data_IF_461120169214
#
_entry.id   IF_461120169214
#
_cell.length_a   1.000
_cell.length_b   1.000
_cell.length_c   1.000
_cell.angle_alpha   90.00
_cell.angle_beta   90.00
_cell.angle_gamma   90.00
#
_symmetry.space_group_name_H-M   'P 1'
#
loop_
_entity.id
_entity.type
_entity.pdbx_description
1 polymer ?
#
# COMPACT_ATOMS: atom_id res chain seq x y z
N UNK A 1 26.27 -7.06 -11.94
CA UNK A 1 25.12 -7.83 -10.77
C UNK A 1 25.02 -8.84 -10.63
N UNK A 2 24.05 -9.38 -11.57
CA UNK A 2 23.48 -10.76 -11.48
C UNK A 2 23.85 -12.01 -12.43
N UNK A 3 24.86 -11.42 -13.19
CA UNK A 3 25.45 -11.52 -13.91
C UNK A 3 25.44 -13.59 -13.76
N UNK A 4 26.50 -13.85 -12.55
CA UNK A 4 26.37 -15.62 -12.12
C UNK A 4 25.26 -16.11 -12.22
N UNK A 5 23.69 -15.22 -11.68
CA UNK A 5 22.70 -16.04 -11.51
C UNK A 5 21.49 -15.80 -12.87
N UNK A 6 21.91 -14.73 -14.11
CA UNK A 6 20.84 -14.73 -14.77
C UNK A 6 21.04 -16.02 -15.73
N UNK A 7 19.76 -16.63 -16.33
CA UNK A 7 19.39 -17.80 -16.93
C UNK A 7 19.59 -18.53 -16.17
N UNK A 8 20.16 -18.45 -15.17
CA UNK A 8 19.67 -19.87 -13.73
C UNK A 8 18.54 -19.91 -12.59
N UNK A 9 18.49 -18.53 -11.96
CA UNK A 9 17.76 -18.67 -11.08
C UNK A 9 17.01 -17.34 -11.25
N UNK A 10 17.54 -16.09 -12.15
CA UNK A 10 16.94 -15.24 -12.24
C UNK A 10 16.77 -14.76 -14.19
N UNK A 11 15.34 -14.32 -14.25
CA UNK A 11 15.49 -13.70 -14.99
C UNK A 11 14.86 -12.30 -15.08
N UNK A 12 15.39 -11.10 -15.86
CA UNK A 12 14.89 -9.48 -16.01
C UNK A 12 14.58 -9.28 -17.17
N UNK A 13 13.47 -8.66 -16.67
CA UNK A 13 12.51 -8.63 -17.53
C UNK A 13 11.52 -7.33 -17.86
N UNK A 14 12.05 -5.72 -18.42
CA UNK A 14 12.24 -4.69 -18.41
C UNK A 14 12.45 -4.00 -16.61
N UNK A 15 11.69 -4.07 -16.01
CA UNK A 15 11.71 -3.46 -14.83
C UNK A 15 11.02 -4.64 -13.27
N UNK A 16 10.90 -5.57 -13.55
CA UNK A 16 10.83 -6.89 -12.89
C UNK A 16 11.84 -7.78 -12.94
N UNK A 17 12.07 -8.13 -11.80
CA UNK A 17 13.08 -9.74 -11.69
C UNK A 17 12.21 -10.57 -11.29
N UNK A 18 12.17 -11.54 -12.77
CA UNK A 18 11.66 -13.35 -11.81
C UNK A 18 12.83 -13.82 -11.65
N UNK A 19 12.56 -14.70 -10.03
CA UNK A 19 12.91 -15.54 -9.60
C UNK A 19 12.52 -17.51 -9.67
N UNK A 20 13.28 -18.06 -10.59
CA UNK A 20 12.94 -19.58 -10.91
C UNK A 20 14.06 -19.91 -10.17
N UNK A 21 13.64 -21.69 -9.82
CA UNK A 21 14.34 -22.64 -8.99
C UNK A 21 13.53 -23.97 -10.07
N UNK A 22 15.00 -24.80 -10.47
CA UNK A 22 14.49 -25.86 -11.02
C UNK A 22 14.18 -26.83 -9.98
N UNK A 23 14.31 -26.78 -8.65
CA UNK A 23 13.66 -27.58 -7.69
C UNK A 23 12.99 -26.89 -6.37
N UNK A 24 11.63 -27.78 -6.18
CA UNK A 24 11.22 -26.23 -5.45
C UNK A 24 11.76 -26.38 -3.86
N UNK A 25 12.86 -27.18 -3.49
CA UNK A 25 13.35 -27.46 -2.36
C UNK A 25 14.42 -26.26 -2.24
N UNK A 26 15.07 -26.18 -3.43
CA UNK A 26 16.05 -25.08 -3.51
C UNK A 26 15.39 -23.38 -3.50
N UNK A 27 14.49 -22.94 -4.02
CA UNK A 27 14.01 -22.03 -4.53
C UNK A 27 14.40 -20.78 -2.94
N UNK A 28 13.69 -21.48 -1.51
CA UNK A 28 14.56 -20.45 -0.47
C UNK A 28 15.80 -20.05 -0.86
N UNK A 29 16.55 -20.75 -1.18
CA UNK A 29 18.37 -20.90 -1.27
C UNK A 29 18.18 -19.65 -2.27
N UNK A 30 17.55 -19.93 -3.43
CA UNK A 30 17.81 -18.89 -4.51
C UNK A 30 17.09 -17.59 -4.05
N UNK A 31 15.92 -17.46 -3.21
CA UNK A 31 15.87 -16.52 -3.18
C UNK A 31 16.92 -15.57 -1.98
N UNK A 32 17.22 -16.01 -1.55
CA UNK A 32 18.18 -16.00 -0.19
C UNK A 32 19.66 -15.20 -0.56
N UNK A 33 20.33 -16.19 -1.84
CA UNK A 33 20.94 -15.92 -2.55
C UNK A 33 21.15 -13.66 -3.12
N UNK A 34 19.59 -14.34 -3.95
CA UNK A 34 18.94 -12.73 -4.68
C UNK A 34 18.98 -12.09 -3.73
N UNK A 35 18.13 -12.14 -2.51
CA UNK A 35 18.11 -10.57 -1.44
C UNK A 35 19.78 -10.66 -1.21
N UNK A 36 20.56 -10.99 -1.12
CA UNK A 36 22.13 -10.99 -0.33
C UNK A 36 22.05 -9.70 -1.46
N UNK A 37 22.43 -10.05 -2.80
CA UNK A 37 23.19 -9.57 -3.57
C UNK A 37 22.08 -8.17 -3.92
N UNK A 38 20.98 -8.08 -3.89
CA UNK A 38 20.62 -6.78 -3.66
C UNK A 38 20.72 -6.47 -2.06
N UNK A 39 20.95 -6.34 -1.26
CA UNK A 39 21.54 -6.11 -0.40
C UNK A 39 22.76 -5.38 -0.06
N UNK A 40 23.66 -6.02 -0.56
CA UNK A 40 25.05 -5.55 -0.58
C UNK A 40 25.21 -4.62 -1.81
N UNK A 41 24.38 -4.33 -2.78
CA UNK A 41 24.34 -2.92 -3.88
C UNK A 41 23.24 -2.14 -3.05
N UNK A 42 22.70 -2.20 -1.84
CA UNK A 42 21.54 -1.36 -1.46
C UNK A 42 20.29 -0.88 -2.42
N UNK A 43 19.76 -1.90 -2.94
CA UNK A 43 19.00 -2.08 -4.14
C UNK A 43 17.46 -1.37 -3.17
N UNK A 44 16.95 -0.78 -3.66
CA UNK A 44 15.40 -0.60 -2.91
C UNK A 44 14.59 -1.83 -3.97
N UNK A 45 13.73 -2.33 -3.84
CA UNK A 45 12.87 -3.36 -4.72
C UNK A 45 11.29 -2.57 -4.38
N UNK A 46 11.15 -2.11 -5.60
CA UNK A 46 8.86 -1.99 -5.41
C UNK A 46 8.52 -3.11 -5.82
N UNK A 47 8.01 -3.72 -4.79
CA UNK A 47 7.47 -5.01 -4.93
C UNK A 47 5.33 -4.35 -4.79
N UNK A 48 4.60 -4.70 -5.78
CA UNK A 48 3.10 -4.68 -5.92
C UNK A 48 2.97 -3.15 -5.30
N UNK A 49 3.65 -2.10 -5.67
CA UNK A 49 3.75 -0.50 -5.66
C UNK A 49 4.23 -0.47 -3.79
N UNK A 50 4.65 -1.73 -2.96
CA UNK A 50 5.78 -1.12 -1.74
C UNK A 50 6.97 -1.02 -2.10
N UNK A 51 7.69 -0.48 -1.15
CA UNK A 51 9.26 -0.48 -1.30
C UNK A 51 9.48 -1.38 -0.09
N UNK A 52 10.26 -2.56 -0.14
CA UNK A 52 10.91 -3.61 0.60
C UNK A 52 12.52 -2.91 0.77
N UNK A 53 12.47 -2.75 1.87
CA UNK A 53 13.87 -1.97 2.95
C UNK A 53 14.34 -2.83 4.10
N UNK A 54 15.61 -2.52 4.46
CA UNK A 54 15.96 -3.28 5.64
C UNK A 54 15.53 -3.13 6.87
N UNK A 55 14.57 -2.24 6.82
CA UNK A 55 13.73 -2.00 8.35
C UNK A 55 11.98 -2.71 8.11
N UNK A 56 11.85 -2.96 6.98
CA UNK A 56 10.16 -3.94 6.83
C UNK A 56 10.05 -3.19 5.06
N UNK A 57 8.57 -3.29 5.12
CA UNK A 57 7.41 -2.82 3.98
C UNK A 57 7.29 -1.50 4.26
N UNK A 58 7.71 -0.81 3.48
CA UNK A 58 7.54 1.00 2.97
C UNK A 58 7.09 1.49 2.26
N UNK A 59 5.37 2.05 2.16
CA UNK A 59 4.85 3.06 1.19
C UNK A 59 5.90 3.86 0.20
N UNK A 60 5.81 3.53 -0.87
CA UNK A 60 6.27 4.40 -2.15
C UNK A 60 6.35 5.61 -1.88
N UNK A 61 7.33 6.62 -1.58
CA UNK A 61 7.36 7.54 -1.95
C UNK A 61 6.59 8.68 -2.78
N UNK A 62 6.40 7.91 -3.60
CA UNK A 62 6.00 8.32 -5.12
C UNK A 62 4.64 8.36 -4.77
N UNK A 63 4.06 7.02 -4.38
CA UNK A 63 2.51 7.21 -3.82
C UNK A 63 2.08 8.42 -2.67
N UNK A 64 2.83 8.20 -1.65
CA UNK A 64 2.46 9.53 -0.66
C UNK A 64 2.97 11.01 -1.42
N UNK A 65 3.38 11.30 -2.27
CA UNK A 65 3.52 12.23 -2.90
C UNK A 65 2.50 12.89 -3.51
N UNK A 66 2.03 11.96 -4.69
CA UNK A 66 0.74 11.62 -5.29
C UNK A 66 -0.42 12.20 -4.42
N UNK A 67 -0.55 11.71 -3.07
CA UNK A 67 -1.75 12.11 -2.23
C UNK A 67 -1.63 13.40 -1.77
N UNK A 68 -0.45 13.95 -1.41
CA UNK A 68 0.09 14.84 -1.04
C UNK A 68 -0.66 16.51 -1.97
N UNK A 69 -0.34 16.04 -3.12
CA UNK A 69 0.05 16.87 -4.09
C UNK A 69 -1.62 17.05 -4.81
N UNK A 70 -2.38 16.31 -4.35
CA UNK A 70 -4.03 16.27 -4.83
C UNK A 70 -4.17 17.49 -4.15
N UNK A 71 -5.20 18.76 -4.90
CA UNK A 71 -6.29 19.69 -4.28
C UNK A 71 -7.50 19.34 -3.52
N UNK A 72 -8.20 19.65 -3.30
CA UNK A 72 -9.44 19.43 -2.85
C UNK A 72 -10.17 19.00 -3.68
N UNK A 73 -10.89 17.97 -3.61
CA UNK A 73 -11.93 17.63 -4.62
C UNK A 73 -13.23 18.42 -5.13
N UNK A 74 -13.13 18.58 -6.00
CA UNK A 74 -13.84 19.57 -6.11
C UNK A 74 -15.72 18.83 -7.10
N UNK A 75 -15.60 17.84 -7.38
CA UNK A 75 -16.45 16.77 -7.84
C UNK A 75 -16.27 15.01 -7.06
N UNK A 76 -17.37 14.26 -7.18
CA UNK A 76 -17.53 13.17 -6.87
C UNK A 76 -16.19 12.18 -7.63
N UNK A 77 -16.21 12.07 -8.48
CA UNK A 77 -15.02 11.58 -9.68
C UNK A 77 -13.80 11.87 -8.71
N UNK A 78 -13.15 12.81 -8.91
CA UNK A 78 -12.02 13.05 -7.80
C UNK A 78 -11.83 12.67 -6.49
N UNK A 79 -13.33 12.83 -5.27
CA UNK A 79 -13.37 11.90 -4.52
C UNK A 79 -13.24 10.23 -4.36
N UNK A 80 -13.72 9.69 -5.63
CA UNK A 80 -13.37 8.52 -6.17
C UNK A 80 -11.96 8.31 -6.56
N UNK A 81 -10.80 9.22 -7.15
CA UNK A 81 -9.79 9.03 -7.22
C UNK A 81 -9.05 8.87 -6.52
N UNK A 82 -9.12 9.64 -4.94
CA UNK A 82 -8.90 9.87 -3.90
C UNK A 82 -8.81 8.42 -3.10
N UNK A 83 -10.17 8.11 -2.86
CA UNK A 83 -10.37 6.46 -2.24
C UNK A 83 -9.68 5.43 -2.73
N UNK A 84 -9.99 5.67 -4.43
CA UNK A 84 -8.64 4.76 -4.79
C UNK A 84 -7.45 4.35 -4.58
N UNK A 85 -6.86 5.66 -4.37
CA UNK A 85 -5.17 6.06 -4.09
C UNK A 85 -4.89 5.30 -2.53
N UNK A 86 -6.17 5.99 -1.34
CA UNK A 86 -6.15 5.66 -0.20
C UNK A 86 -6.17 4.11 -0.06
N UNK A 87 -7.16 3.17 -0.71
CA UNK A 87 -7.21 1.82 -0.77
C UNK A 87 -5.88 1.31 -1.65
N UNK A 88 -5.24 1.72 -2.29
CA UNK A 88 -3.98 0.96 -2.85
C UNK A 88 -3.06 1.34 -1.00
N UNK A 89 -3.28 2.28 0.28
CA UNK A 89 -2.28 1.90 1.10
C UNK A 89 -2.87 1.79 2.00
N UNK A 90 -4.39 0.77 2.24
CA UNK A 90 -5.03 0.41 3.42
C UNK A 90 -3.99 0.32 4.79
N UNK A 91 -3.31 -1.05 4.64
CA UNK A 91 -2.55 -1.79 4.96
C UNK A 91 -1.63 -0.90 5.87
N UNK A 92 -1.32 -0.12 5.27
CA UNK A 92 -0.71 1.03 5.91
C UNK A 92 -1.18 2.73 6.76
N UNK A 93 -2.80 2.26 6.65
CA UNK A 93 -3.39 3.55 7.22
C UNK A 93 -4.16 2.70 8.05
N UNK A 94 -3.43 3.05 9.24
CA UNK A 94 -4.56 2.56 10.92
C UNK A 94 -5.77 2.59 10.99
N UNK A 95 -6.48 2.09 11.44
CA UNK A 95 -7.72 2.83 11.09
C UNK A 95 -8.70 2.96 10.04
N UNK A 96 -8.04 2.42 8.71
CA UNK A 96 -8.49 3.02 7.71
C UNK A 96 -10.03 2.89 7.54
N UNK A 97 -10.54 2.23 8.22
CA UNK A 97 -12.19 2.49 7.85
C UNK A 97 -12.84 3.92 8.56
N UNK A 98 -12.87 4.32 9.60
CA UNK A 98 -12.66 5.19 10.24
C UNK A 98 -11.93 6.75 9.41
N UNK A 99 -10.42 6.68 9.21
CA UNK A 99 -10.26 7.64 8.41
C UNK A 99 -10.25 7.96 7.13
N UNK A 100 -11.30 7.09 6.39
CA UNK A 100 -11.73 7.16 5.04
C UNK A 100 -12.67 6.81 5.08
N UNK A 101 -13.88 7.13 5.80
CA UNK A 101 -15.44 7.02 5.64
C UNK A 101 -15.88 8.03 5.06
N UNK A 102 -15.49 9.44 5.41
CA UNK A 102 -15.92 10.47 5.06
C UNK A 102 -16.00 10.97 3.37
N UNK A 103 -14.86 10.29 2.84
CA UNK A 103 -14.69 10.43 1.20
C UNK A 103 -15.70 9.11 0.87
N UNK A 104 -15.86 8.07 1.38
CA UNK A 104 -16.27 7.04 1.24
C UNK A 104 -18.66 7.62 0.80
N UNK A 105 -18.53 8.02 2.04
CA UNK A 105 -19.86 8.88 2.29
C UNK A 105 -20.23 9.61 1.02
N UNK A 106 -19.13 10.64 0.98
CA UNK A 106 -19.17 12.13 0.13
C UNK A 106 -19.66 11.05 -1.51
N UNK A 107 -18.73 10.40 -1.71
CA UNK A 107 -18.40 9.36 -2.98
C UNK A 107 -19.88 9.10 -3.20
N UNK A 108 -21.06 8.62 -2.20
CA UNK A 108 -22.45 8.70 -2.40
C UNK A 108 -23.20 9.57 -2.78
N UNK A 109 -23.01 10.60 -2.36
CA UNK A 109 -23.86 11.91 -2.67
C UNK A 109 -23.95 12.54 -3.93
N UNK A 110 -24.34 11.27 -5.02
CA UNK A 110 -24.40 11.90 -6.49
C UNK A 110 -25.29 13.60 -6.51
N UNK A 111 -26.09 13.52 -5.98
CA UNK A 111 -26.92 14.98 -6.08
C UNK A 111 -26.08 15.81 -4.68
N UNK A 112 -26.28 16.93 -4.56
CA UNK A 112 -25.55 17.95 -3.85
C UNK A 112 -24.21 17.65 -3.32
N UNK A 113 -23.09 17.44 -4.03
CA UNK A 113 -21.75 17.51 -3.71
C UNK A 113 -21.30 18.69 -3.50
N UNK A 114 -21.14 18.64 -1.83
CA UNK A 114 -20.50 19.81 -1.45
C UNK A 114 -19.06 19.32 -0.14
N UNK A 115 -18.18 20.01 -0.69
CA UNK A 115 -16.77 19.92 -0.10
C UNK A 115 -16.72 20.45 1.57
N UNK A 116 -17.35 20.30 2.51
CA UNK A 116 -17.36 21.28 3.65
C UNK A 116 -16.41 21.08 4.41
N UNK A 117 -16.03 22.06 5.62
CA UNK A 117 -14.76 21.90 6.38
C UNK A 117 -14.83 20.58 6.78
N UNK A 118 -15.65 19.70 7.23
CA UNK A 118 -15.56 18.59 7.86
C UNK A 118 -14.82 17.92 6.71
N UNK A 119 -14.91 17.88 5.57
CA UNK A 119 -13.81 16.74 4.85
C UNK A 119 -12.91 17.40 4.81
N UNK A 120 -12.59 18.96 4.46
CA UNK A 120 -10.92 19.46 4.45
C UNK A 120 -10.07 18.84 5.78
N UNK A 121 -11.30 19.24 6.73
CA UNK A 121 -10.46 18.71 8.15
C UNK A 121 -9.85 17.18 7.76
N UNK A 122 -10.66 16.01 7.92
CA UNK A 122 -10.55 14.93 7.53
C UNK A 122 -9.41 14.54 6.37
N UNK A 123 -9.36 15.13 5.26
CA UNK A 123 -8.43 15.38 3.89
C UNK A 123 -7.44 15.86 4.76
N UNK A 124 -6.88 16.79 5.64
CA UNK A 124 -5.70 16.91 5.70
C UNK A 124 -5.15 16.34 6.96
N UNK A 125 -6.17 15.87 7.93
CA UNK A 125 -5.63 14.55 9.07
C UNK A 125 -4.94 13.33 8.04
N UNK A 126 -5.49 13.33 7.19
CA UNK A 126 -5.31 12.11 6.18
C UNK A 126 -3.72 12.30 5.27
N UNK A 127 -3.31 13.25 4.78
CA UNK A 127 -1.93 13.82 4.67
C UNK A 127 -1.05 13.73 5.75
N UNK A 128 -1.59 14.48 7.02
CA UNK A 128 -0.06 14.30 7.74
C UNK A 128 0.14 12.97 8.10
N UNK A 129 -0.99 12.23 8.79
CA UNK A 129 -0.90 10.93 8.94
C UNK A 129 -0.16 10.07 7.61
N UNK A 130 -0.08 10.24 6.83
CA UNK A 130 0.45 9.80 5.43
C UNK A 130 2.05 10.61 5.43
N UNK A 131 2.34 11.56 6.27
CA UNK A 131 3.73 12.37 6.12
C UNK A 131 4.54 11.42 7.31
N UNK A 132 4.26 10.52 7.79
CA UNK A 132 4.79 9.47 8.54
C UNK A 132 4.42 8.18 8.70
N UNK A 133 4.21 7.70 7.30
CA UNK A 133 3.86 6.41 7.35
C UNK A 133 3.71 4.92 8.41
N UNK A 134 3.59 3.75 9.04
CA UNK A 134 4.07 3.34 10.12
C UNK A 134 5.02 2.45 8.49
N UNK A 135 5.66 1.85 9.21
CA UNK A 135 6.10 0.67 8.84
C UNK A 135 6.44 -0.67 8.80
N UNK A 136 5.79 -1.60 7.80
CA UNK A 136 5.78 -3.07 8.15
C UNK A 136 6.61 -3.56 8.63
N UNK A 137 7.17 -4.18 9.57
CA UNK A 137 7.98 -4.51 10.38
C UNK A 137 7.35 -6.54 10.28
N UNK A 138 8.47 -7.21 10.18
CA UNK A 138 8.62 -8.67 9.99
C UNK A 138 7.92 -9.03 11.75
N UNK A 139 7.53 -10.28 11.72
CA UNK A 139 6.67 -10.63 13.21
C UNK A 139 8.30 -11.13 13.77
N UNK A 140 8.27 -11.00 14.97
CA UNK A 140 8.96 -11.97 15.61
C UNK A 140 8.45 -12.90 16.29
N UNK A 141 9.33 -14.03 16.60
CA UNK A 141 8.94 -15.32 17.40
C UNK A 141 7.97 -15.10 18.50
N UNK A 142 7.15 -15.76 19.18
CA UNK A 142 6.44 -15.37 19.72
C UNK A 142 5.92 -14.12 20.10
N UNK A 143 5.78 -13.40 19.22
CA UNK A 143 4.75 -12.19 19.13
C UNK A 143 3.47 -12.06 19.50
N UNK A 144 2.72 -12.28 20.29
CA UNK A 144 1.26 -11.93 20.13
C UNK A 144 0.68 -10.80 18.92
N UNK A 145 -0.13 -11.28 18.62
CA UNK A 145 -0.89 -11.01 16.79
C UNK A 145 -2.24 -10.10 17.17
N UNK A 146 -2.69 -9.30 16.95
CA UNK A 146 -3.90 -8.75 16.96
C UNK A 146 -4.75 -8.83 15.82
N UNK A 147 -5.58 -9.71 14.94
CA UNK A 147 -6.14 -9.09 14.13
C UNK A 147 -7.65 -8.25 14.52
N UNK A 148 -7.63 -7.19 13.69
CA UNK A 148 -8.65 -6.33 13.86
C UNK A 148 -9.70 -6.27 12.35
N UNK A 149 -10.90 -6.75 12.95
CA UNK A 149 -12.01 -7.31 11.20
C UNK A 149 -12.81 -6.33 11.40
N UNK A 150 -13.01 -5.12 10.39
CA UNK A 150 -14.29 -4.38 10.31
C UNK A 150 -14.96 -4.86 9.65
N UNK A 151 -15.97 -5.19 10.11
CA UNK A 151 -17.35 -5.46 9.75
C UNK A 151 -18.44 -4.21 8.95
N UNK A 152 -18.65 -4.27 7.72
CA UNK A 152 -19.17 -3.01 7.43
C UNK A 152 -20.75 -3.40 7.52
N UNK A 153 -21.75 -3.11 8.35
CA UNK A 153 -23.05 -3.75 9.13
C UNK A 153 -24.33 -2.98 8.10
N UNK A 154 -23.58 -2.41 6.92
CA UNK A 154 -24.13 -1.57 5.61
C UNK A 154 -25.35 -2.35 4.47
N UNK A 155 -24.81 -3.96 4.68
CA UNK A 155 -25.54 -4.99 4.14
C UNK A 155 -27.24 -5.59 4.91
N UNK A 156 -27.78 -4.52 4.87
CA UNK A 156 -29.16 -5.18 5.50
C UNK A 156 -30.94 -4.18 5.24
N UNK A 157 -30.60 -3.97 4.13
CA UNK A 157 -31.80 -2.49 3.89
C UNK A 157 -31.54 -2.19 2.14
N UNK A 158 -32.10 -4.00 1.79
CA UNK A 158 -32.59 -3.90 0.33
C UNK A 158 -34.03 -3.21 0.64
N UNK A 159 -34.56 -2.66 -0.47
CA UNK A 159 -35.76 -2.04 -0.63
C UNK A 159 -37.18 -3.10 -0.77
N UNK A 160 -37.79 -2.79 0.24
CA UNK A 160 -39.81 -3.39 -0.30
C UNK A 160 -40.36 -2.88 -0.56
#
# INVERSE_FOLDING_TARGET
MFEPQLGKSIEVYVDDIMVKSKVVSEHVGDLRVIFNILRKHKLRLNFLGYMVTHRGIEVSPNQIKAIHNLQHPRNPKEVQNLTGMTATLNRFISRYADRCQPFYLLMNKWKGFEWSEDYALAFQQLKEYLSRPPIMSHLEADEVLSAYIAMDLCQGLGPR
#
